data_IF_517655708177
#
_entry.id   IF_517655708177
#
_cell.length_a   1.000
_cell.length_b   1.000
_cell.length_c   1.000
_cell.angle_alpha   90.00
_cell.angle_beta   90.00
_cell.angle_gamma   90.00
#
_symmetry.space_group_name_H-M   'P 1'
#
loop_
_entity.id
_entity.type
_entity.pdbx_description
1 polymer ?
#
# COMPACT_ATOMS: atom_id res chain seq x y z
N UNK A 1 -59.22 -55.94 2.13
CA UNK A 1 -61.04 -55.68 2.20
C UNK A 1 -60.61 -54.36 3.48
N UNK A 2 -61.57 -53.99 2.97
CA UNK A 2 -62.09 -52.21 3.47
C UNK A 2 -60.98 -51.01 2.83
N UNK A 3 -61.55 -50.28 1.56
CA UNK A 3 -62.34 -49.37 2.04
C UNK A 3 -61.77 -47.60 2.27
N UNK A 4 -61.48 -46.86 1.41
CA UNK A 4 -62.44 -45.34 1.73
C UNK A 4 -61.50 -44.00 0.72
N UNK A 5 -63.02 -44.11 0.03
CA UNK A 5 -63.18 -42.62 -0.22
C UNK A 5 -62.11 -41.59 -1.29
N UNK A 6 -62.06 -41.34 -2.28
CA UNK A 6 -62.85 -40.16 -2.75
C UNK A 6 -63.15 -39.16 -2.59
N UNK A 7 -62.81 -38.00 -3.67
CA UNK A 7 -63.14 -36.39 -3.93
C UNK A 7 -61.66 -36.02 -4.83
N UNK A 8 -61.78 -35.85 -5.80
CA UNK A 8 -62.00 -34.50 -6.82
C UNK A 8 -61.10 -33.78 -7.07
N UNK A 9 -60.73 -33.40 -8.39
CA UNK A 9 -60.26 -32.12 -8.93
C UNK A 9 -60.35 -31.12 -8.40
N UNK A 10 -58.83 -30.35 -9.06
CA UNK A 10 -58.73 -28.84 -9.56
C UNK A 10 -57.71 -28.95 -10.64
N UNK A 11 -58.20 -28.36 -11.47
CA UNK A 11 -57.35 -28.00 -12.70
C UNK A 11 -56.96 -26.55 -12.15
N UNK A 12 -55.76 -26.37 -13.13
CA UNK A 12 -55.43 -24.82 -13.27
C UNK A 12 -54.00 -24.60 -13.24
N UNK A 13 -53.88 -24.26 -14.78
CA UNK A 13 -52.47 -23.88 -15.53
C UNK A 13 -51.49 -22.64 -14.70
N UNK A 14 -50.47 -23.38 -14.40
CA UNK A 14 -49.63 -21.93 -13.70
C UNK A 14 -47.97 -22.26 -14.79
N UNK A 15 -48.21 -21.36 -16.06
CA UNK A 15 -46.87 -20.73 -16.52
C UNK A 15 -45.91 -20.32 -15.86
N UNK A 16 -44.80 -19.90 -15.45
CA UNK A 16 -43.74 -19.73 -14.88
C UNK A 16 -43.26 -18.11 -15.89
N UNK A 17 -43.53 -17.35 -15.18
CA UNK A 17 -43.31 -16.43 -15.34
C UNK A 17 -41.71 -15.58 -15.02
N UNK A 18 -40.76 -16.22 -15.84
CA UNK A 18 -39.26 -15.24 -15.59
C UNK A 18 -39.17 -13.87 -16.10
N UNK A 19 -39.36 -12.83 -15.21
CA UNK A 19 -39.26 -11.39 -15.45
C UNK A 19 -37.59 -11.57 -16.00
N UNK A 20 -37.59 -11.51 -17.16
CA UNK A 20 -36.18 -10.94 -17.88
C UNK A 20 -36.62 -9.28 -18.11
N UNK A 21 -35.75 -8.75 -16.90
CA UNK A 21 -35.62 -7.11 -16.97
C UNK A 21 -34.72 -6.72 -18.21
N UNK A 22 -35.39 -7.11 -19.35
CA UNK A 22 -34.99 -6.39 -20.44
C UNK A 22 -34.98 -4.68 -20.25
N UNK A 23 -33.35 -4.40 -20.06
CA UNK A 23 -32.59 -3.11 -20.07
C UNK A 23 -33.10 -2.95 -21.70
N UNK A 24 -34.55 -2.22 -22.36
CA UNK A 24 -34.56 -1.81 -23.26
C UNK A 24 -33.74 -0.09 -23.17
N UNK A 25 -32.94 -0.72 -24.03
CA UNK A 25 -32.38 0.70 -24.47
C UNK A 25 -33.23 1.58 -25.30
N UNK A 26 -34.50 1.65 -24.89
CA UNK A 26 -35.19 2.97 -25.14
C UNK A 26 -34.48 3.85 -26.05
N UNK A 27 -34.25 4.67 -27.04
CA UNK A 27 -33.76 5.92 -27.62
C UNK A 27 -35.06 6.21 -27.55
N UNK A 28 -35.60 7.16 -26.08
CA UNK A 28 -36.59 7.90 -26.47
C UNK A 28 -36.14 9.58 -27.21
N UNK A 29 -36.78 9.70 -27.97
CA UNK A 29 -36.99 10.98 -28.54
C UNK A 29 -36.86 11.84 -27.06
N UNK A 30 -35.66 12.61 -27.54
CA UNK A 30 -35.34 13.95 -26.63
C UNK A 30 -36.56 14.63 -26.40
N UNK A 31 -37.50 15.35 -25.43
CA UNK A 31 -38.23 16.50 -25.60
C UNK A 31 -37.19 17.25 -26.17
N UNK A 32 -38.09 17.92 -27.44
CA UNK A 32 -36.93 19.04 -28.18
C UNK A 32 -36.62 20.11 -27.08
N UNK A 33 -36.10 20.74 -26.01
CA UNK A 33 -35.35 21.45 -25.42
C UNK A 33 -35.30 22.80 -26.08
N UNK A 34 -36.13 23.85 -25.89
CA UNK A 34 -35.41 25.17 -27.33
C UNK A 34 -33.96 25.47 -27.03
N UNK A 35 -33.20 26.06 -27.49
CA UNK A 35 -31.64 26.00 -27.97
C UNK A 35 -31.42 27.14 -26.19
N UNK A 36 -32.32 28.11 -26.19
CA UNK A 36 -31.89 28.80 -25.25
C UNK A 36 -32.03 28.57 -23.75
N UNK A 37 -32.76 27.64 -23.51
CA UNK A 37 -32.89 26.72 -22.34
C UNK A 37 -31.49 25.54 -22.08
N UNK A 38 -31.37 25.13 -23.12
CA UNK A 38 -29.84 24.33 -23.26
C UNK A 38 -28.62 25.26 -23.12
N UNK A 39 -28.56 26.36 -23.22
CA UNK A 39 -27.59 27.20 -23.40
C UNK A 39 -27.08 27.79 -21.83
N UNK A 40 -28.76 27.92 -21.42
CA UNK A 40 -28.73 28.40 -19.77
C UNK A 40 -28.57 27.25 -19.02
N UNK A 41 -28.96 25.75 -19.12
CA UNK A 41 -28.30 25.00 -18.32
C UNK A 41 -26.94 24.55 -18.65
N UNK A 42 -26.22 24.75 -19.91
CA UNK A 42 -24.95 24.64 -20.21
C UNK A 42 -23.98 25.33 -19.51
N UNK A 43 -24.41 27.13 -19.68
CA UNK A 43 -23.54 27.66 -18.42
C UNK A 43 -23.51 27.48 -16.54
N UNK A 44 -24.74 26.88 -16.59
CA UNK A 44 -25.03 26.96 -15.05
C UNK A 44 -24.14 25.17 -14.68
N UNK A 45 -24.37 24.68 -15.45
CA UNK A 45 -23.18 23.26 -15.74
C UNK A 45 -21.70 23.99 -15.66
N UNK A 46 -21.24 24.93 -16.48
CA UNK A 46 -20.24 25.78 -16.80
C UNK A 46 -19.42 26.45 -15.28
N UNK A 47 -20.63 26.69 -14.61
CA UNK A 47 -20.49 27.93 -13.27
C UNK A 47 -20.53 26.67 -11.96
N UNK A 48 -20.43 25.35 -12.11
CA UNK A 48 -20.66 24.26 -11.25
C UNK A 48 -21.94 24.25 -10.53
N UNK A 49 -23.25 24.51 -11.04
CA UNK A 49 -23.87 24.63 -9.89
C UNK A 49 -24.76 23.18 -9.82
N UNK A 50 -25.39 23.16 -8.11
CA UNK A 50 -25.55 21.77 -8.14
C UNK A 50 -26.60 21.52 -9.13
N UNK A 51 -27.46 20.27 -8.67
CA UNK A 51 -28.44 19.68 -10.10
C UNK A 51 -29.64 20.15 -9.24
N UNK A 52 -29.46 19.96 -8.23
CA UNK A 52 -31.10 20.51 -7.40
C UNK A 52 -30.89 21.81 -7.46
N UNK A 53 -30.22 22.85 -7.89
CA UNK A 53 -30.37 23.83 -8.02
C UNK A 53 -30.52 24.46 -9.26
N UNK A 54 -30.70 23.49 -10.71
CA UNK A 54 -30.83 23.78 -11.88
C UNK A 54 -31.94 23.18 -11.72
N UNK A 55 -32.56 21.63 -11.31
CA UNK A 55 -33.67 21.76 -11.39
C UNK A 55 -34.83 22.73 -10.69
N UNK A 56 -34.80 22.79 -9.52
CA UNK A 56 -35.23 24.22 -8.89
C UNK A 56 -35.76 25.18 -10.03
N UNK A 57 -35.15 25.84 -10.70
CA UNK A 57 -34.75 27.14 -11.62
C UNK A 57 -35.73 26.15 -13.17
N UNK A 58 -35.12 25.36 -13.31
CA UNK A 58 -36.13 24.65 -14.56
C UNK A 58 -37.09 23.12 -13.95
N UNK A 59 -37.86 23.34 -13.39
CA UNK A 59 -38.81 22.15 -13.07
C UNK A 59 -39.36 21.27 -13.69
N UNK A 60 -39.61 21.64 -15.46
CA UNK A 60 -39.76 20.46 -16.01
C UNK A 60 -38.71 19.62 -16.58
N UNK A 61 -37.40 19.68 -16.06
CA UNK A 61 -36.43 19.02 -16.53
C UNK A 61 -36.12 18.04 -15.72
N UNK A 62 -35.75 17.25 -15.68
CA UNK A 62 -35.84 15.93 -15.12
C UNK A 62 -34.00 15.80 -14.55
N UNK A 63 -33.69 15.30 -13.48
CA UNK A 63 -32.48 14.90 -13.21
C UNK A 63 -31.85 14.19 -14.03
N UNK A 64 -32.21 13.22 -14.81
CA UNK A 64 -31.73 12.18 -15.69
C UNK A 64 -31.00 13.32 -17.03
N UNK A 65 -31.74 14.04 -17.07
CA UNK A 65 -31.57 15.25 -18.22
C UNK A 65 -30.39 16.14 -17.79
N UNK A 66 -30.49 16.76 -16.99
CA UNK A 66 -29.07 17.24 -16.63
C UNK A 66 -27.67 16.62 -16.19
N UNK A 67 -28.14 15.83 -16.36
CA UNK A 67 -26.74 14.32 -15.63
C UNK A 67 -26.45 13.92 -17.08
N UNK A 68 -26.83 13.89 -18.07
CA UNK A 68 -26.85 13.73 -20.02
C UNK A 68 -26.26 14.88 -19.90
N UNK A 69 -26.64 16.29 -19.81
CA UNK A 69 -25.88 17.17 -20.55
C UNK A 69 -24.49 17.54 -19.64
N UNK A 70 -24.39 17.12 -18.17
CA UNK A 70 -22.84 17.32 -17.64
C UNK A 70 -22.25 16.54 -18.44
N UNK A 71 -22.77 14.85 -18.58
CA UNK A 71 -22.20 14.09 -19.31
C UNK A 71 -21.20 14.32 -20.79
N UNK A 72 -22.45 15.13 -21.50
CA UNK A 72 -22.17 15.83 -22.41
C UNK A 72 -21.07 17.00 -22.76
N UNK A 73 -21.03 17.97 -22.05
CA UNK A 73 -20.49 19.01 -22.01
C UNK A 73 -19.16 19.24 -21.10
N UNK A 74 -19.22 18.28 -19.51
CA UNK A 74 -17.97 18.60 -18.58
C UNK A 74 -17.52 17.28 -19.34
N UNK A 75 -17.94 16.02 -19.95
CA UNK A 75 -17.04 14.92 -19.98
C UNK A 75 -18.22 13.95 -18.56
N UNK A 76 -17.36 12.55 -18.48
CA UNK A 76 -17.56 12.07 -17.18
C UNK A 76 -16.46 12.17 -16.21
N UNK A 77 -16.63 12.24 -14.86
CA UNK A 77 -15.93 12.46 -13.91
C UNK A 77 -15.44 10.81 -13.65
N UNK A 78 -14.48 10.68 -14.07
CA UNK A 78 -13.70 9.12 -13.47
C UNK A 78 -13.87 8.72 -11.67
N UNK A 79 -14.79 8.78 -11.49
CA UNK A 79 -15.24 8.07 -10.07
C UNK A 79 -14.11 6.63 -10.14
N UNK A 80 -13.29 6.46 -9.44
CA UNK A 80 -12.77 5.58 -9.48
C UNK A 80 -14.12 4.20 -8.40
N UNK A 81 -13.89 3.13 -8.75
CA UNK A 81 -14.85 2.76 -8.16
C UNK A 81 -14.56 2.09 -7.03
N UNK A 82 -13.64 2.15 -6.31
CA UNK A 82 -12.92 2.03 -5.32
C UNK A 82 -12.38 0.33 -5.41
N UNK A 83 -10.90 0.23 -3.95
CA UNK A 83 -10.93 -1.64 -4.44
C UNK A 83 -11.15 -1.82 -3.41
N UNK A 84 -10.79 -3.45 -3.86
CA UNK A 84 -10.68 -4.12 -2.04
C UNK A 84 -10.29 -3.51 -0.73
N UNK A 85 -11.11 -3.30 0.03
CA UNK A 85 -9.94 -2.72 1.08
C UNK A 85 -8.72 -3.65 1.79
N UNK A 86 -8.10 -2.75 2.19
CA UNK A 86 -7.09 -3.48 2.51
C UNK A 86 -7.23 -3.77 4.10
N UNK A 87 -6.03 -5.86 3.61
CA UNK A 87 -6.39 -6.23 5.51
C UNK A 87 -5.65 -5.91 6.54
N UNK A 88 -4.74 -4.61 6.03
CA UNK A 88 -4.52 -4.13 7.75
C UNK A 88 -5.06 -2.66 7.60
N UNK A 89 -5.41 -2.52 8.49
CA UNK A 89 -5.77 -0.57 8.95
C UNK A 89 -4.31 0.05 8.74
N UNK A 90 -4.53 1.68 8.46
CA UNK A 90 -3.35 2.39 8.55
C UNK A 90 -2.89 2.16 9.48
N UNK A 91 -3.05 2.17 11.40
CA UNK A 91 -2.64 2.40 12.47
C UNK A 91 -1.61 1.18 12.50
N UNK A 92 -2.08 0.20 12.36
CA UNK A 92 -1.00 -1.37 12.05
C UNK A 92 -0.19 -1.28 11.15
N UNK A 93 -0.04 -0.47 10.09
CA UNK A 93 1.01 -0.71 9.47
C UNK A 93 2.13 0.55 9.36
N UNK A 94 1.85 1.79 10.31
CA UNK A 94 2.35 2.58 10.64
C UNK A 94 3.16 2.31 12.34
N UNK A 95 2.41 1.44 13.24
CA UNK A 95 3.32 0.24 13.93
C UNK A 95 4.33 -0.23 13.60
N UNK A 96 4.19 -1.29 12.69
CA UNK A 96 5.21 -2.49 12.25
C UNK A 96 6.27 -1.19 11.05
N UNK A 97 5.77 0.09 10.40
CA UNK A 97 6.67 0.75 10.05
C UNK A 97 7.63 1.13 11.44
N UNK A 98 7.40 1.72 12.33
CA UNK A 98 8.06 1.87 13.84
C UNK A 98 8.91 0.89 14.08
N UNK A 99 8.33 -0.66 14.57
CA UNK A 99 8.83 -1.54 15.05
C UNK A 99 10.25 -2.06 14.13
N UNK A 100 10.18 -1.96 12.29
CA UNK A 100 11.02 -2.04 12.14
C UNK A 100 12.17 -0.90 12.16
N UNK A 101 11.63 0.14 12.37
CA UNK A 101 12.79 1.31 12.79
C UNK A 101 13.99 1.32 14.09
N UNK A 102 12.73 0.18 15.08
CA UNK A 102 13.06 0.38 16.43
C UNK A 102 14.22 -1.21 16.28
N UNK A 103 14.22 -2.15 15.76
CA UNK A 103 14.72 -3.04 15.35
C UNK A 103 14.16 -4.54 16.50
N UNK A 104 12.85 -4.32 16.66
CA UNK A 104 11.96 -5.39 17.17
C UNK A 104 11.44 -6.57 16.18
N UNK A 105 11.51 -6.12 15.05
CA UNK A 105 10.90 -7.05 14.09
C UNK A 105 12.19 -6.87 12.77
N UNK A 106 13.03 -7.20 12.40
CA UNK A 106 14.05 -7.13 11.50
C UNK A 106 13.42 -7.82 10.16
N UNK A 107 12.99 -8.54 10.31
CA UNK A 107 12.67 -9.48 9.03
C UNK A 107 11.18 -9.60 8.59
N UNK A 108 10.84 -9.63 7.54
CA UNK A 108 9.23 -10.01 7.01
C UNK A 108 8.77 -11.13 7.74
N UNK A 109 9.49 -12.13 7.63
CA UNK A 109 9.28 -13.57 8.21
C UNK A 109 8.59 -12.88 9.91
N UNK A 110 9.65 -12.15 10.60
CA UNK A 110 9.14 -11.60 12.01
C UNK A 110 7.61 -10.91 11.86
N UNK A 111 7.43 -10.02 11.02
CA UNK A 111 6.63 -9.03 11.06
C UNK A 111 5.14 -9.98 10.61
N UNK A 112 5.22 -11.81 9.87
CA UNK A 112 4.16 -12.27 9.56
C UNK A 112 3.64 -12.84 10.64
N UNK A 113 4.63 -13.36 11.46
CA UNK A 113 4.29 -14.07 12.87
C UNK A 113 3.40 -12.85 13.70
N UNK A 114 4.40 -12.10 13.73
CA UNK A 114 3.63 -10.80 14.87
C UNK A 114 2.35 -10.58 14.30
N UNK A 115 2.18 -10.26 12.73
CA UNK A 115 0.90 -10.04 11.83
C UNK A 115 -0.33 -11.69 12.53
N UNK A 116 0.08 -12.33 12.36
CA UNK A 116 -0.28 -13.80 12.47
C UNK A 116 -0.86 -13.57 13.85
N UNK A 117 -0.60 -13.43 15.08
CA UNK A 117 -0.62 -12.96 16.19
C UNK A 117 -1.57 -12.16 16.67
N UNK A 118 -2.02 -11.10 15.79
CA UNK A 118 -2.68 -10.12 15.86
C UNK A 118 -4.23 -10.64 14.87
N UNK A 119 -4.23 -11.75 14.39
CA UNK A 119 -5.24 -12.09 13.81
C UNK A 119 -5.27 -12.03 12.37
N UNK A 120 -4.32 -11.13 12.09
CA UNK A 120 -4.22 -10.59 10.22
C UNK A 120 -3.04 -11.80 9.73
N UNK A 121 -3.81 -12.73 8.92
CA UNK A 121 -3.39 -13.91 7.81
C UNK A 121 -2.43 -12.75 6.64
N UNK A 122 -1.61 -12.98 6.38
CA UNK A 122 -0.91 -12.11 5.30
C UNK A 122 0.09 -12.75 4.60
N UNK A 123 0.60 -13.38 3.68
CA UNK A 123 1.66 -13.87 2.89
C UNK A 123 2.96 -12.76 2.92
N UNK A 124 3.86 -13.29 3.06
CA UNK A 124 4.80 -12.82 2.86
C UNK A 124 5.60 -11.89 1.83
N UNK A 125 4.74 -12.14 0.56
CA UNK A 125 5.05 -11.20 -0.70
C UNK A 125 3.98 -10.11 -0.46
N UNK A 126 3.04 -10.17 0.29
CA UNK A 126 1.79 -9.57 0.59
C UNK A 126 2.78 -8.11 1.40
N UNK A 127 3.47 -9.04 2.39
CA UNK A 127 4.03 -7.77 3.58
C UNK A 127 5.08 -6.89 2.88
N UNK A 128 6.13 -7.95 1.87
CA UNK A 128 7.22 -7.17 1.22
C UNK A 128 6.70 -6.04 0.62
N UNK A 129 5.44 -6.30 -0.68
CA UNK A 129 4.96 -5.29 -1.16
C UNK A 129 4.45 -3.84 -0.33
N UNK A 130 3.80 -4.57 0.93
CA UNK A 130 3.29 -3.49 1.60
C UNK A 130 4.66 -2.58 2.05
N UNK A 131 5.46 -3.19 1.98
CA UNK A 131 6.82 -2.45 2.65
C UNK A 131 7.39 -1.31 1.52
N UNK A 132 7.54 -2.17 0.53
CA UNK A 132 8.46 -1.44 -1.16
C UNK A 132 7.05 0.00 -1.28
N UNK A 133 5.93 0.01 -1.35
CA UNK A 133 4.52 1.11 -1.32
C UNK A 133 4.91 1.97 -0.42
N UNK A 134 5.90 1.48 0.72
CA UNK A 134 5.65 2.62 1.59
C UNK A 134 7.46 3.48 1.86
N UNK A 135 8.22 2.71 0.75
CA UNK A 135 9.52 3.21 0.48
C UNK A 135 10.53 2.12 1.29
N UNK A 136 10.36 1.53 2.16
CA UNK A 136 11.33 0.52 2.56
C UNK A 136 11.96 -0.56 1.54
N UNK A 137 13.02 -0.17 1.63
CA UNK A 137 14.30 -1.33 0.69
C UNK A 137 14.80 -1.70 1.99
N UNK A 138 15.78 -2.67 1.44
CA UNK A 138 16.35 -3.58 1.58
C UNK A 138 17.93 -3.12 1.38
N UNK A 139 18.42 -3.35 2.88
CA UNK A 139 19.87 -2.96 2.47
C UNK A 139 20.92 -4.09 3.00
N UNK A 140 21.63 -4.31 2.69
CA UNK A 140 23.26 -4.82 3.80
C UNK A 140 23.59 -4.38 4.42
N UNK A 141 23.92 -4.75 5.99
CA UNK A 141 24.34 -4.54 7.05
C UNK A 141 25.45 -4.37 6.88
N UNK A 142 26.81 -3.28 7.58
CA UNK A 142 27.49 -2.67 7.36
C UNK A 142 28.72 -3.34 8.41
N UNK A 143 29.43 -3.88 7.49
CA UNK A 143 30.55 -4.74 8.81
C UNK A 143 31.22 -3.81 9.59
N UNK A 144 31.06 -3.17 10.25
CA UNK A 144 31.97 -2.42 10.77
C UNK A 144 32.01 -3.02 12.80
N UNK A 145 33.32 -2.94 13.54
CA UNK A 145 33.50 -2.84 14.98
C UNK A 145 32.78 -1.69 15.27
N UNK A 146 32.08 -1.65 16.06
CA UNK A 146 31.84 -1.37 17.28
C UNK A 146 32.55 -0.85 18.52
N UNK A 147 32.89 0.69 18.02
CA UNK A 147 34.08 1.55 19.06
C UNK A 147 33.78 1.84 20.08
N UNK A 148 33.49 1.61 21.22
CA UNK A 148 33.24 2.00 21.95
C UNK A 148 33.87 3.72 22.09
N UNK A 149 33.41 4.36 23.14
CA UNK A 149 33.57 5.93 23.44
C UNK A 149 35.25 5.80 24.06
N UNK A 150 35.56 4.70 24.89
CA UNK A 150 36.86 4.90 25.88
C UNK A 150 37.79 4.32 24.37
N UNK A 151 37.51 3.16 23.45
CA UNK A 151 38.19 2.99 22.23
C UNK A 151 38.75 3.94 21.39
N UNK A 152 37.64 4.89 21.35
CA UNK A 152 37.97 6.11 20.33
C UNK A 152 39.09 6.65 20.87
N UNK A 153 38.78 6.71 22.25
CA UNK A 153 39.94 7.54 23.15
C UNK A 153 41.54 6.81 22.77
N UNK A 154 41.12 5.87 23.15
CA UNK A 154 42.64 5.26 23.12
C UNK A 154 43.07 4.67 21.91
N UNK A 155 42.48 5.03 20.66
CA UNK A 155 42.95 4.86 19.36
C UNK A 155 43.24 6.55 19.15
N UNK A 156 42.89 7.51 19.33
CA UNK A 156 42.77 8.73 19.17
C UNK A 156 44.16 9.14 19.85
N UNK A 157 44.65 8.73 20.71
CA UNK A 157 45.10 8.99 21.97
C UNK A 157 46.94 8.35 21.61
N UNK A 158 46.62 7.06 21.11
CA UNK A 158 47.69 6.24 19.95
C UNK A 158 48.09 6.92 18.76
N UNK A 159 46.95 7.28 18.43
CA UNK A 159 47.27 8.19 16.82
C UNK A 159 47.95 9.77 16.95
N UNK A 160 47.53 10.38 17.87
CA UNK A 160 48.38 11.54 18.29
C UNK A 160 49.70 11.35 18.59
N UNK A 161 49.71 10.39 19.75
CA UNK A 161 51.47 9.71 20.16
C UNK A 161 52.27 9.64 19.38
N UNK A 162 52.06 8.91 18.09
CA UNK A 162 52.54 8.29 16.75
C UNK A 162 52.45 9.34 15.78
N UNK A 163 51.86 10.50 16.08
CA UNK A 163 51.53 11.32 14.60
C UNK A 163 52.89 11.77 13.87
N UNK A 164 53.42 12.59 14.50
CA UNK A 164 55.27 12.62 14.21
C UNK A 164 56.41 12.01 13.33
N UNK A 165 55.84 10.84 13.64
CA UNK A 165 56.75 8.92 12.84
C UNK A 165 57.01 9.56 11.53
N UNK A 166 58.19 9.12 11.65
CA UNK A 166 58.56 9.45 10.17
C UNK A 166 58.95 7.91 9.76
N UNK A 167 59.09 7.72 8.39
CA UNK A 167 59.72 6.61 7.30
C UNK A 167 60.54 5.86 8.33
N UNK A 168 61.37 6.49 9.16
CA UNK A 168 62.62 5.44 9.30
C UNK A 168 62.09 5.01 10.53
N UNK A 169 61.45 5.90 11.70
CA UNK A 169 60.56 4.93 12.78
C UNK A 169 59.98 3.89 12.36
N UNK A 170 59.08 3.74 11.39
CA UNK A 170 58.48 2.68 11.01
C UNK A 170 59.04 1.48 11.14
N UNK A 171 59.97 1.72 9.74
CA UNK A 171 61.27 0.62 9.95
C UNK A 171 61.61 -0.26 11.07
N UNK A 172 61.63 0.13 11.98
CA UNK A 172 61.40 -0.73 12.79
C UNK A 172 60.66 -1.26 13.93
N UNK A 173 59.36 -1.35 13.16
CA UNK A 173 58.39 -2.07 13.49
C UNK A 173 58.19 -2.98 12.57
N UNK A 174 57.83 -4.41 13.22
CA UNK A 174 57.32 -5.63 12.90
C UNK A 174 56.13 -5.60 13.08
N UNK A 175 54.56 -5.73 12.39
CA UNK A 175 53.31 -5.71 12.60
C UNK A 175 53.23 -7.12 11.77
N UNK A 176 52.80 -7.78 12.83
CA UNK A 176 52.02 -9.29 12.31
C UNK A 176 50.46 -9.30 12.83
N UNK A 177 49.78 -9.67 11.70
CA UNK A 177 47.93 -9.86 11.73
C UNK A 177 47.59 -11.42 11.82
N UNK A 178 46.45 -12.32 12.11
CA UNK A 178 46.31 -12.90 11.53
C UNK A 178 44.45 -13.09 10.80
N UNK A 179 44.68 -13.63 9.90
CA UNK A 179 43.67 -13.34 8.85
C UNK A 179 43.08 -15.08 8.92
N UNK A 180 41.89 -15.06 8.96
CA UNK A 180 40.64 -16.60 8.88
C UNK A 180 40.51 -16.42 6.87
N UNK A 181 40.99 -17.68 7.00
CA UNK A 181 41.28 -18.32 5.16
C UNK A 181 39.96 -19.24 5.28
N UNK A 182 38.52 -18.95 4.83
CA UNK A 182 37.44 -19.94 4.74
C UNK A 182 37.81 -20.63 3.23
N UNK A 183 37.92 -22.49 3.20
CA UNK A 183 38.01 -23.34 2.25
C UNK A 183 36.66 -23.39 1.43
N UNK A 184 35.25 -23.21 2.22
CA UNK A 184 34.48 -23.51 1.62
C UNK A 184 33.27 -22.21 2.36
N UNK A 185 32.33 -21.64 1.57
CA UNK A 185 31.76 -20.67 1.52
C UNK A 185 31.91 -19.32 2.00
N UNK A 186 31.15 -18.35 1.69
CA UNK A 186 31.62 -17.10 2.00
C UNK A 186 30.70 -16.57 3.48
N UNK A 187 31.08 -15.77 4.18
CA UNK A 187 30.16 -15.43 5.88
C UNK A 187 29.36 -14.73 4.94
N UNK A 188 28.44 -15.11 5.50
CA UNK A 188 26.59 -14.82 5.08
C UNK A 188 26.68 -13.38 5.27
N UNK A 189 26.08 -12.73 4.25
CA UNK A 189 25.67 -11.35 4.29
C UNK A 189 23.97 -11.22 5.22
N UNK A 190 24.56 -10.47 6.09
CA UNK A 190 22.99 -10.04 6.66
C UNK A 190 22.22 -8.94 5.81
N UNK A 191 20.50 -9.06 6.34
CA UNK A 191 20.00 -7.51 5.26
C UNK A 191 19.60 -6.93 6.72
N UNK A 192 18.97 -5.17 6.17
CA UNK A 192 17.90 -5.13 6.90
C UNK A 192 17.03 -4.33 5.91
N UNK A 193 15.89 -3.99 6.73
CA UNK A 193 14.92 -3.04 6.13
C UNK A 193 15.17 -1.29 6.76
N UNK A 194 15.33 -0.77 5.38
CA UNK A 194 14.99 1.27 5.98
C UNK A 194 14.28 1.62 4.95
N UNK A 195 13.89 2.85 5.26
CA UNK A 195 13.31 3.65 4.36
C UNK A 195 13.87 4.85 4.03
N UNK A 196 14.92 4.84 4.10
CA UNK A 196 16.03 6.00 3.35
C UNK A 196 16.34 7.11 4.14
N UNK A 197 16.53 6.74 5.18
CA UNK A 197 17.29 7.60 6.40
C UNK A 197 18.87 6.90 6.38
N UNK A 198 19.65 8.52 6.51
CA UNK A 198 21.01 8.26 6.08
C UNK A 198 21.96 7.49 7.49
N UNK A 199 20.75 8.14 8.90
CA UNK A 199 21.23 8.05 9.83
C UNK A 199 21.20 5.85 10.05
N UNK A 200 22.90 5.33 10.45
CA UNK A 200 22.96 4.11 10.15
C UNK A 200 22.59 3.94 11.92
N UNK A 201 21.37 2.98 12.22
CA UNK A 201 21.35 2.54 13.26
C UNK A 201 21.94 1.37 14.27
N UNK A 202 22.64 1.33 14.99
CA UNK A 202 23.21 0.27 15.79
C UNK A 202 22.84 -1.32 14.98
N UNK A 203 21.92 -1.67 15.31
CA UNK A 203 21.01 -3.23 14.77
C UNK A 203 21.35 -3.19 13.36
N UNK A 204 21.32 -2.07 12.59
CA UNK A 204 21.77 -2.06 11.13
C UNK A 204 23.12 -2.44 10.93
N UNK A 205 24.16 -2.27 11.59
CA UNK A 205 25.50 -2.90 12.29
C UNK A 205 25.58 -4.36 12.30
N UNK A 206 26.90 -4.92 11.48
CA UNK A 206 26.85 -6.25 11.96
C UNK A 206 28.52 -5.95 12.45
N UNK A 207 28.73 -6.59 13.73
CA UNK A 207 30.15 -6.79 14.34
C UNK A 207 30.81 -7.62 13.55
N UNK A 208 31.95 -7.03 13.21
CA UNK A 208 33.13 -7.72 12.59
C UNK A 208 33.46 -8.44 13.47
N UNK A 209 33.40 -9.92 13.23
CA UNK A 209 34.02 -11.05 13.90
C UNK A 209 35.36 -11.44 13.18
#
# INVERSE_FOLDING_TARGET
MKESFLAYKFCSEFPTFITYFIYTSSNTIAPHLTSDVKNSIKSLLFSRASFSAIQKLYPTISLSTITRYRKQYLGDVRISKGGRPNKISKSTKSYIARQLRTDILDNPKGMQEHLKMEGVDMSLSGIRKGLKKRGFNVKRKIKTNFVSKDNKAERYAWAKKYRSYTSIDWRQWVISDETRVNMWGTDVNSFYWSDGDNTLLPHQMEPHV
#
